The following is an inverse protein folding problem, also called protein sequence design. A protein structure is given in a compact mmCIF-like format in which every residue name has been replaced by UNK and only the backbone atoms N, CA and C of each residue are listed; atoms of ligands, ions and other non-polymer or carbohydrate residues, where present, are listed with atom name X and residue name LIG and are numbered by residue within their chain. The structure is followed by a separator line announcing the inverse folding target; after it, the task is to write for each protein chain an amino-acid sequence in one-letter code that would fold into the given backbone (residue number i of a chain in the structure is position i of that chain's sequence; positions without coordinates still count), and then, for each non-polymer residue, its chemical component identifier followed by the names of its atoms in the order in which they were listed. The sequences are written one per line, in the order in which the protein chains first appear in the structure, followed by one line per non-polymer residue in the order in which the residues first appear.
data_IF_345947508570
#
_entry.id   IF_345947508570
#
_cell.length_a   1.000
_cell.length_b   1.000
_cell.length_c   1.000
_cell.angle_alpha   90.00
_cell.angle_beta   90.00
_cell.angle_gamma   90.00
#
_symmetry.space_group_name_H-M   'P 1'
#
loop_
_entity.id
_entity.type
_entity.pdbx_description
1 polymer ?
#
# COMPACT_ATOMS: atom_id res chain seq x y z
N UNK A 1 1.22 1.58 10.05
CA UNK A 1 0.97 0.34 10.92
C UNK A 1 -0.07 -0.23 10.38
N UNK A 2 0.08 -1.00 8.96
CA UNK A 2 -0.91 -1.82 8.40
C UNK A 2 0.24 -3.28 8.47
N UNK A 3 -0.61 -3.85 9.24
CA UNK A 3 0.46 -5.35 9.56
C UNK A 3 -0.09 -6.56 8.96
N UNK A 4 0.58 -6.97 7.85
CA UNK A 4 0.58 -7.98 6.57
C UNK A 4 0.57 -9.19 7.38
N UNK A 5 -0.23 -10.20 7.98
CA UNK A 5 -0.23 -11.25 8.15
C UNK A 5 0.25 -11.82 6.70
N UNK A 6 1.37 -12.81 6.78
CA UNK A 6 2.07 -13.41 5.12
C UNK A 6 3.08 -14.25 5.46
N UNK A 7 2.27 -15.35 6.03
CA UNK A 7 3.02 -17.01 5.95
C UNK A 7 4.45 -17.17 5.27
N UNK A 8 4.77 -18.11 6.04
CA UNK A 8 6.78 -18.44 5.85
C UNK A 8 6.68 -19.55 4.93
N UNK A 9 7.41 -19.61 4.02
CA UNK A 9 7.57 -20.20 2.88
C UNK A 9 9.08 -20.14 3.15
N UNK A 10 9.32 -21.97 3.47
CA UNK A 10 10.12 -22.75 3.46
C UNK A 10 11.29 -22.81 2.15
N UNK A 11 12.56 -22.49 2.69
CA UNK A 11 13.78 -22.72 1.33
C UNK A 11 13.67 -24.01 1.13
N UNK A 12 13.83 -24.35 -0.20
CA UNK A 12 14.32 -25.21 -1.10
C UNK A 12 15.38 -24.96 -1.81
N UNK A 13 16.59 -25.66 -1.84
CA UNK A 13 17.06 -25.53 -2.51
C UNK A 13 17.57 -26.82 -3.70
N UNK A 14 18.12 -26.22 -4.42
CA UNK A 14 18.28 -27.19 -6.00
C UNK A 14 19.96 -27.73 -6.45
N UNK A 15 19.33 -29.31 -6.32
CA UNK A 15 20.39 -29.95 -6.84
C UNK A 15 20.27 -30.87 -8.00
N UNK A 16 20.57 -31.29 -9.13
CA UNK A 16 20.90 -31.42 -10.35
C UNK A 16 20.93 -32.90 -10.63
N UNK A 17 20.89 -33.62 -11.90
CA UNK A 17 21.27 -34.73 -12.57
C UNK A 17 19.94 -34.97 -13.47
N UNK A 18 20.22 -34.70 -15.15
CA UNK A 18 21.16 -35.60 -15.88
C UNK A 18 20.15 -36.56 -16.48
N UNK A 19 20.03 -36.64 -18.00
CA UNK A 19 19.79 -37.72 -19.05
C UNK A 19 19.21 -38.54 -19.29
N UNK A 20 18.70 -39.03 -20.79
CA UNK A 20 18.49 -39.94 -21.91
C UNK A 20 17.06 -40.80 -21.57
N UNK A 21 16.24 -40.14 -22.94
CA UNK A 21 15.90 -41.48 -24.14
C UNK A 21 14.03 -41.71 -24.08
N UNK A 22 13.92 -41.88 -25.34
CA UNK A 22 12.87 -42.07 -26.13
C UNK A 22 12.12 -43.34 -25.97
N UNK A 23 10.60 -43.17 -26.03
CA UNK A 23 9.69 -43.90 -26.25
C UNK A 23 8.30 -43.54 -26.46
N UNK A 24 7.42 -44.37 -27.22
CA UNK A 24 5.96 -44.21 -28.04
C UNK A 24 5.20 -44.88 -27.10
N UNK A 25 3.92 -44.29 -27.63
CA UNK A 25 2.63 -44.75 -27.47
C UNK A 25 1.33 -44.64 -26.61
N UNK A 26 0.03 -43.85 -27.24
CA UNK A 26 -1.34 -44.15 -27.27
C UNK A 26 -2.05 -43.45 -26.05
N UNK A 27 -2.88 -43.41 -26.09
CA UNK A 27 -4.14 -42.82 -25.55
C UNK A 27 -4.67 -42.70 -24.32
N UNK A 28 -5.22 -42.43 -23.39
CA UNK A 28 -6.59 -41.94 -22.59
C UNK A 28 -6.96 -40.31 -22.78
N UNK A 29 -7.70 -40.19 -22.83
CA UNK A 29 -8.91 -38.83 -22.41
C UNK A 29 -8.86 -38.81 -21.04
N UNK A 30 -8.88 -37.77 -20.35
CA UNK A 30 -9.69 -37.55 -19.06
C UNK A 30 -9.38 -35.82 -19.25
N UNK A 31 -10.48 -35.22 -20.25
CA UNK A 31 -11.16 -33.93 -19.94
C UNK A 31 -11.35 -33.69 -18.60
N UNK A 32 -10.21 -32.32 -17.80
CA UNK A 32 -10.54 -31.43 -16.98
C UNK A 32 -10.70 -30.43 -17.41
N UNK A 33 -11.83 -30.40 -17.32
CA UNK A 33 -12.66 -28.97 -18.18
C UNK A 33 -12.21 -28.26 -17.08
N UNK A 34 -11.75 -27.55 -16.87
CA UNK A 34 -11.78 -25.93 -16.23
C UNK A 34 -12.45 -25.38 -16.57
N UNK A 35 -13.94 -25.21 -16.09
CA UNK A 35 -14.96 -24.54 -16.60
C UNK A 35 -14.51 -23.03 -16.01
N UNK A 36 -14.34 -22.64 -17.45
CA UNK A 36 -14.07 -21.09 -17.48
C UNK A 36 -15.14 -20.26 -17.28
N UNK A 37 -15.83 -20.01 -16.37
CA UNK A 37 -16.66 -18.86 -15.84
C UNK A 37 -17.05 -18.16 -16.63
N UNK A 38 -17.73 -17.89 -17.84
CA UNK A 38 -17.94 -16.83 -18.42
C UNK A 38 -18.51 -16.05 -17.35
N UNK A 39 -17.10 -14.93 -17.07
CA UNK A 39 -17.87 -13.48 -16.51
C UNK A 39 -19.17 -12.89 -17.41
N UNK A 40 -20.66 -12.86 -16.53
CA UNK A 40 -20.84 -11.88 -17.03
C UNK A 40 -20.63 -10.61 -17.26
N UNK A 41 -21.57 -9.52 -18.05
CA UNK A 41 -20.88 -8.11 -18.14
C UNK A 41 -21.41 -7.60 -16.89
N UNK A 42 -19.99 -6.80 -15.98
CA UNK A 42 -20.36 -6.41 -14.69
C UNK A 42 -21.20 -5.46 -15.14
N UNK A 43 -22.23 -5.30 -14.73
CA UNK A 43 -22.89 -3.50 -14.80
C UNK A 43 -22.09 -2.42 -14.22
N UNK A 44 -20.87 -2.60 -14.19
CA UNK A 44 -20.23 -1.82 -13.71
C UNK A 44 -18.61 -1.86 -14.51
N UNK A 45 -18.04 -1.11 -15.10
CA UNK A 45 -16.60 -1.52 -15.79
C UNK A 45 -15.70 -0.84 -15.35
N UNK A 46 -16.17 0.59 -14.47
CA UNK A 46 -14.90 1.38 -14.28
C UNK A 46 -15.26 1.84 -12.72
N UNK A 47 -14.27 2.39 -12.06
CA UNK A 47 -14.44 2.64 -10.65
C UNK A 47 -13.37 3.81 -10.44
N UNK A 48 -13.96 5.01 -9.35
CA UNK A 48 -13.23 5.98 -9.14
C UNK A 48 -12.90 5.93 -7.70
N UNK A 49 -12.00 6.65 -7.14
CA UNK A 49 -11.42 6.77 -5.70
C UNK A 49 -10.71 8.20 -5.34
N UNK A 50 -10.83 9.22 -4.78
CA UNK A 50 -10.04 9.92 -4.42
C UNK A 50 -9.22 9.70 -3.80
N UNK A 51 -7.60 10.17 -4.21
CA UNK A 51 -6.14 10.15 -3.64
C UNK A 51 -6.28 10.81 -1.92
N UNK A 52 -7.31 10.49 -1.28
CA UNK A 52 -7.93 11.18 0.40
C UNK A 52 -7.15 10.42 1.06
N UNK A 53 -5.95 10.40 1.92
CA UNK A 53 -5.39 9.77 2.91
C UNK A 53 -4.84 8.75 2.86
N UNK A 54 -4.88 7.48 3.80
CA UNK A 54 -4.04 6.25 3.10
C UNK A 54 -5.58 5.24 3.08
N UNK A 55 -6.68 5.94 2.80
CA UNK A 55 -8.13 4.68 2.43
C UNK A 55 -8.30 4.55 0.86
N UNK A 56 -6.92 5.01 0.07
CA UNK A 56 -7.71 4.51 -1.25
C UNK A 56 -6.18 3.51 -1.46
N UNK A 57 -5.55 3.26 -0.66
CA UNK A 57 -4.96 1.72 -1.12
C UNK A 57 -5.93 0.69 -0.97
N UNK A 58 -6.63 0.37 0.10
CA UNK A 58 -6.89 -0.82 -0.13
C UNK A 58 -8.66 -0.31 -1.43
N UNK A 59 -8.80 1.11 -1.59
CA UNK A 59 -10.41 1.11 -2.68
C UNK A 59 -9.26 0.85 -3.80
N UNK A 60 -7.80 0.98 -4.03
CA UNK A 60 -7.55 0.68 -5.15
C UNK A 60 -7.15 -0.85 -5.95
N UNK A 61 -6.30 -1.26 -4.84
CA UNK A 61 -5.96 -2.49 -4.48
C UNK A 61 -7.27 -3.62 -4.22
N UNK A 62 -8.19 -3.39 -4.15
CA UNK A 62 -9.03 -4.55 -4.15
C UNK A 62 -10.09 -5.07 -5.20
N UNK A 63 -10.09 -3.83 -5.62
CA UNK A 63 -11.40 -3.88 -7.07
C UNK A 63 -10.19 -4.05 -8.40
N UNK A 64 -8.94 -3.48 -8.08
CA UNK A 64 -7.98 -4.31 -9.24
C UNK A 64 -7.35 -5.55 -9.43
N UNK A 65 -7.31 -6.00 -7.90
CA UNK A 65 -7.56 -7.69 -7.80
C UNK A 65 -8.42 -8.49 -8.54
N UNK A 66 -9.87 -8.10 -8.59
CA UNK A 66 -11.00 -8.30 -8.93
C UNK A 66 -11.26 -8.19 -10.30
N UNK A 67 -10.45 -7.51 -11.10
CA UNK A 67 -10.39 -6.91 -12.47
C UNK A 67 -10.84 -5.83 -12.79
N UNK A 68 -11.42 -4.85 -12.05
CA UNK A 68 -11.92 -3.16 -12.40
C UNK A 68 -10.93 -2.76 -12.92
N UNK A 69 -11.10 -1.61 -13.44
CA UNK A 69 -10.26 -0.53 -13.66
C UNK A 69 -10.69 0.63 -13.04
N UNK A 70 -9.56 0.76 -11.69
CA UNK A 70 -10.02 1.59 -10.87
C UNK A 70 -8.76 2.97 -11.37
N UNK A 71 -9.66 4.18 -10.91
CA UNK A 71 -9.00 5.40 -11.45
C UNK A 71 -8.77 6.34 -10.55
N UNK A 72 -7.62 6.40 -9.94
CA UNK A 72 -7.05 7.25 -8.64
C UNK A 72 -7.50 8.78 -9.40
N UNK A 73 -8.18 9.79 -8.17
CA UNK A 73 -7.99 10.48 -8.96
C UNK A 73 -7.52 12.01 -8.24
N UNK A 74 -6.73 12.94 -8.78
CA UNK A 74 -6.15 14.41 -7.92
C UNK A 74 -7.27 14.62 -6.89
N UNK A 75 -7.10 15.02 -5.57
CA UNK A 75 -8.61 15.77 -4.67
C UNK A 75 -8.23 17.19 -5.37
N UNK A 76 -7.07 18.02 -5.43
CA UNK A 76 -6.82 19.37 -5.88
C UNK A 76 -7.58 19.85 -7.49
N UNK A 77 -7.28 18.94 -8.05
CA UNK A 77 -8.40 19.18 -9.42
C UNK A 77 -9.89 18.89 -8.97
N UNK A 78 -10.01 17.61 -8.54
CA UNK A 78 -11.59 17.87 -8.41
C UNK A 78 -12.09 18.95 -7.39
N UNK A 79 -11.12 19.74 -6.45
CA UNK A 79 -11.92 20.65 -5.90
C UNK A 79 -11.79 21.97 -6.46
N UNK A 80 -11.25 22.06 -7.42
CA UNK A 80 -10.75 23.04 -8.34
C UNK A 80 -11.77 23.46 -9.57
N UNK A 81 -12.92 22.06 -9.53
CA UNK A 81 -14.02 21.86 -10.11
C UNK A 81 -15.49 22.57 -9.67
N UNK A 82 -16.01 23.88 -9.92
CA UNK A 82 -16.48 24.64 -9.15
C UNK A 82 -18.22 23.49 -8.58
N UNK A 83 -18.53 23.52 -7.43
CA UNK A 83 -19.83 22.40 -6.62
C UNK A 83 -19.64 22.87 -5.09
N UNK A 84 -21.25 22.86 -4.95
CA UNK A 84 -21.55 22.40 -3.99
C UNK A 84 -21.29 21.16 -3.27
N UNK A 85 -20.41 20.74 -2.06
CA UNK A 85 -19.67 19.77 -1.68
C UNK A 85 -20.74 19.03 -0.20
N UNK A 86 -21.54 18.24 -0.65
CA UNK A 86 -21.69 17.20 0.79
C UNK A 86 -21.24 15.58 -0.01
N UNK A 87 -20.93 14.76 1.15
CA UNK A 87 -20.23 13.82 0.76
C UNK A 87 -20.95 12.41 0.17
N UNK A 88 -22.30 12.46 0.21
CA UNK A 88 -23.41 11.61 -0.49
C UNK A 88 -22.91 12.01 -1.94
N UNK A 89 -22.94 13.24 -2.57
CA UNK A 89 -23.05 13.98 -3.60
C UNK A 89 -21.77 13.78 -4.17
N UNK A 90 -20.82 13.56 -3.47
CA UNK A 90 -18.89 13.40 -3.88
C UNK A 90 -19.25 12.15 -4.82
N UNK A 91 -19.49 11.36 -4.60
CA UNK A 91 -19.51 10.06 -5.48
C UNK A 91 -20.12 9.84 -6.55
N UNK A 92 -21.42 10.61 -6.36
CA UNK A 92 -22.47 10.83 -7.55
C UNK A 92 -21.35 11.81 -8.43
N UNK A 93 -20.62 12.98 -8.01
CA UNK A 93 -20.01 14.12 -9.05
C UNK A 93 -18.27 13.55 -9.15
N UNK A 94 -17.49 12.61 -8.58
CA UNK A 94 -16.56 11.66 -8.96
C UNK A 94 -17.32 10.72 -10.27
N UNK A 95 -18.11 10.15 -10.39
CA UNK A 95 -18.78 9.88 -11.50
C UNK A 95 -19.47 9.94 -12.32
N UNK A 96 -19.59 11.54 -12.64
CA UNK A 96 -20.01 12.35 -13.64
C UNK A 96 -18.56 12.80 -14.41
N UNK A 97 -17.49 13.26 -13.49
CA UNK A 97 -16.51 13.74 -14.13
C UNK A 97 -15.82 12.42 -15.06
N UNK A 98 -15.43 11.20 -14.29
CA UNK A 98 -14.91 10.07 -14.77
C UNK A 98 -15.98 9.60 -16.14
N UNK A 99 -17.25 9.60 -15.91
CA UNK A 99 -17.98 9.71 -17.27
C UNK A 99 -17.75 10.68 -18.07
N UNK A 100 -18.00 11.74 -17.84
CA UNK A 100 -17.10 12.80 -18.92
C UNK A 100 -15.26 12.65 -19.30
N UNK A 101 -14.71 12.00 -19.04
CA UNK A 101 -13.45 11.82 -18.99
C UNK A 101 -12.46 13.33 -18.59
N UNK A 102 -12.96 14.10 -17.67
CA UNK A 102 -12.57 15.26 -17.40
C UNK A 102 -11.55 15.33 -16.23
N UNK A 103 -11.65 14.05 -15.73
CA UNK A 103 -10.28 13.62 -14.71
C UNK A 103 -9.20 12.84 -15.23
N UNK A 104 -7.93 13.42 -14.92
CA UNK A 104 -7.00 13.13 -15.05
C UNK A 104 -6.34 11.78 -14.24
N UNK A 105 -5.86 10.83 -14.43
CA UNK A 105 -5.74 9.85 -13.40
C UNK A 105 -4.39 10.07 -12.08
N UNK A 106 -4.25 9.97 -11.39
CA UNK A 106 -3.33 10.18 -10.80
C UNK A 106 -2.13 8.89 -11.13
N UNK A 107 -0.88 9.48 -10.55
CA UNK A 107 -0.19 8.30 -10.83
C UNK A 107 0.01 7.14 -9.92
N UNK A 108 -0.13 6.21 -9.88
CA UNK A 108 -0.02 5.10 -9.01
C UNK A 108 1.30 4.61 -9.21
N UNK A 109 2.52 4.39 -8.19
CA UNK A 109 4.01 3.65 -8.44
C UNK A 109 3.58 1.87 -8.64
N UNK A 110 4.48 1.43 -8.93
CA UNK A 110 4.80 -0.18 -9.23
C UNK A 110 4.58 -0.51 -7.61
N UNK A 111 4.25 -2.10 -7.27
CA UNK A 111 4.39 -2.51 -5.91
C UNK A 111 5.55 -2.46 -5.46
N UNK A 112 6.77 -2.58 -6.14
CA UNK A 112 7.81 -2.63 -5.80
C UNK A 112 8.11 -1.22 -5.07
N UNK A 113 8.34 -0.22 -5.93
CA UNK A 113 8.59 0.92 -5.48
C UNK A 113 7.47 1.74 -4.17
N UNK A 114 6.51 0.99 -4.41
CA UNK A 114 5.18 1.24 -3.31
C UNK A 114 5.61 1.02 -2.02
N UNK A 115 5.97 -0.31 -1.63
CA UNK A 115 7.11 -1.18 -0.71
C UNK A 115 8.03 -0.44 -0.26
N UNK A 116 9.25 -0.03 -1.36
CA UNK A 116 10.55 1.04 -1.05
C UNK A 116 10.11 2.22 -0.09
N UNK A 117 9.11 2.90 -1.12
CA UNK A 117 8.43 3.81 -0.16
C UNK A 117 7.98 4.05 1.10
N UNK A 118 7.39 3.26 1.37
CA UNK A 118 6.59 2.63 2.46
C UNK A 118 7.69 2.68 3.28
N UNK A 119 9.39 1.74 3.48
CA UNK A 119 9.75 1.80 4.27
C UNK A 119 10.67 2.75 4.63
N UNK A 120 10.83 3.82 3.50
CA UNK A 120 11.28 4.96 3.69
C UNK A 120 10.97 5.92 4.97
N UNK A 121 9.04 6.11 4.91
CA UNK A 121 8.45 6.59 5.28
C UNK A 121 8.48 6.21 6.68
N UNK A 122 8.52 4.61 6.70
CA UNK A 122 8.14 3.94 8.28
C UNK A 122 9.87 4.48 8.94
N UNK A 123 11.22 3.97 8.28
CA UNK A 123 12.13 4.60 8.69
C UNK A 123 11.86 6.34 9.31
N UNK A 124 11.84 7.27 8.11
CA UNK A 124 11.84 8.71 9.16
C UNK A 124 11.14 8.72 10.00
N UNK A 125 9.41 8.15 9.83
CA UNK A 125 8.70 8.18 10.70
C UNK A 125 9.19 7.75 12.35
N UNK A 126 10.33 6.46 12.29
CA UNK A 126 10.39 6.12 13.32
C UNK A 126 11.81 7.49 14.21
N UNK A 127 12.82 7.76 13.45
CA UNK A 127 13.21 8.73 13.39
C UNK A 127 13.07 9.84 14.54
N UNK A 128 12.14 10.18 13.71
CA UNK A 128 10.80 11.50 14.23
C UNK A 128 10.74 10.89 15.64
N UNK A 129 9.53 9.67 16.11
CA UNK A 129 9.16 9.66 16.50
C UNK A 129 10.39 9.45 18.45
N UNK A 130 11.36 8.90 18.11
CA UNK A 130 12.62 8.39 18.91
C UNK A 130 13.17 10.34 19.16
N UNK A 131 12.91 10.89 18.81
CA UNK A 131 13.38 12.34 19.09
C UNK A 131 12.38 12.93 19.78
N UNK A 132 10.73 12.84 19.74
CA UNK A 132 9.88 12.49 20.43
C UNK A 132 9.60 12.57 21.74
N UNK A 133 10.05 11.30 21.89
CA UNK A 133 10.34 10.39 22.96
C UNK A 133 11.06 10.85 23.91
N UNK A 134 12.19 11.08 23.49
CA UNK A 134 13.43 11.72 24.31
C UNK A 134 13.20 12.95 24.65
N UNK A 135 12.40 13.96 24.00
CA UNK A 135 12.02 15.13 24.58
C UNK A 135 10.49 15.26 25.74
N UNK A 136 9.89 13.73 25.26
CA UNK A 136 8.59 13.46 26.26
C UNK A 136 9.65 13.10 27.88
N UNK A 137 10.59 12.31 27.79
CA UNK A 137 11.18 12.00 29.04
C UNK A 137 12.08 13.34 29.46
N UNK A 138 12.38 14.14 28.54
CA UNK A 138 12.89 15.47 29.23
C UNK A 138 12.15 16.33 29.90
N UNK A 139 10.78 16.90 29.52
CA UNK A 139 9.72 16.99 29.92
C UNK A 139 9.53 16.33 31.08
N UNK A 140 9.40 15.40 31.34
CA UNK A 140 9.09 14.53 32.82
C UNK A 140 10.30 15.02 33.85
N UNK A 141 11.47 14.19 33.44
CA UNK A 141 12.65 14.75 34.26
C UNK A 141 12.71 16.54 34.76
N UNK A 142 12.00 16.85 33.97
CA UNK A 142 12.44 18.88 34.30
C UNK A 142 10.92 19.05 35.09
N UNK A 143 9.87 18.47 34.88
CA UNK A 143 8.99 18.50 36.03
C UNK A 143 8.57 17.69 37.39
N UNK A 144 9.58 17.31 37.74
CA UNK A 144 10.27 17.01 38.84
C UNK A 144 11.38 17.57 39.72
N UNK A 145 11.93 18.66 38.90
CA UNK A 145 13.18 19.63 38.94
C UNK A 145 13.99 18.76 38.88
N UNK A 146 14.40 17.45 38.12
CA UNK A 146 15.36 16.68 37.77
C UNK A 146 16.39 17.38 36.26
N UNK A 147 16.96 18.25 36.55
CA UNK A 147 17.90 18.99 35.08
C UNK A 147 18.42 18.42 34.84
N UNK A 148 19.06 16.95 33.96
CA UNK A 148 19.82 16.06 33.57
C UNK A 148 20.83 16.86 32.00
N UNK A 149 19.53 17.87 31.39
CA UNK A 149 20.44 18.27 30.00
C UNK A 149 21.34 19.35 30.32
N UNK A 150 21.27 19.72 31.61
CA UNK A 150 22.75 20.86 31.90
C UNK A 150 23.84 20.32 32.30
N UNK A 151 23.79 19.10 32.93
CA UNK A 151 24.88 18.11 33.77
C UNK A 151 25.63 17.06 32.17
N UNK A 152 24.54 15.92 31.45
CA UNK A 152 25.24 15.13 30.83
C UNK A 152 25.03 16.09 29.10
N UNK A 153 26.49 15.45 28.55
CA UNK A 153 26.47 16.12 27.39
C UNK A 153 25.93 15.27 26.10
N UNK A 154 25.16 14.13 26.46
CA UNK A 154 24.10 13.41 25.73
C UNK A 154 23.21 12.50 26.60
N UNK A 155 21.50 13.07 26.91
CA UNK A 155 20.90 12.06 27.94
C UNK A 155 20.51 10.76 27.54
N UNK A 156 20.84 10.82 26.19
CA UNK A 156 20.59 8.92 25.86
C UNK A 156 21.71 8.04 25.93
N UNK A 157 23.17 8.42 26.51
CA UNK A 157 24.27 7.65 26.91
C UNK A 157 24.71 7.06 25.63
N UNK A 158 25.82 6.46 25.86
CA UNK A 158 26.30 6.18 25.14
C UNK A 158 26.06 5.03 23.76
N UNK A 159 25.02 4.51 23.96
CA UNK A 159 24.11 3.27 23.49
C UNK A 159 22.86 4.27 22.37
N UNK A 160 24.11 5.63 21.98
CA UNK A 160 23.00 6.61 20.97
C UNK A 160 22.85 5.16 19.46
N UNK A 161 21.57 5.07 19.52
CA UNK A 161 20.54 3.90 18.21
C UNK A 161 21.43 5.10 17.14
N UNK A 162 22.43 4.85 16.44
CA UNK A 162 23.06 5.48 15.41
C UNK A 162 22.86 4.77 14.50
N UNK A 163 21.45 4.41 14.06
CA UNK A 163 20.88 4.33 12.36
C UNK A 163 19.60 4.90 11.98
#
# INVERSE_FOLDING_TARGET
MYTDYGFMEKNNRNTSKTTQTTKTKTKTKTKTKTKTKTKTPNKYSKLVTESTNIHWIPLYLAPEKTGFKVTLTNTHQVKSIPRRKTNQTNSKWLTHLLRGKQIKPNYVPAKHLQKLRELTRLRVKYVQNRTQFKNRCQKVLNRVNIRLHSKLSDISGKAEWKY
#
